data_IF_022865478759
#
_entry.id   IF_022865478759
#
_cell.length_a   1.000
_cell.length_b   1.000
_cell.length_c   1.000
_cell.angle_alpha   90.00
_cell.angle_beta   90.00
_cell.angle_gamma   90.00
#
_symmetry.space_group_name_H-M   'P 1'
#
loop_
_entity.id
_entity.type
_entity.pdbx_description
1 polymer ?
#
# COMPACT_ATOMS: atom_id res chain seq x y z
N UNK A 1 -11.56 -24.85 -30.78
CA UNK A 1 -11.30 -25.07 -28.94
C UNK A 1 -10.05 -24.39 -28.61
N UNK A 2 -10.17 -23.16 -28.59
CA UNK A 2 -9.11 -21.93 -28.32
C UNK A 2 -8.51 -22.50 -27.00
N UNK A 3 -7.13 -23.43 -26.82
CA UNK A 3 -6.43 -23.03 -25.69
C UNK A 3 -6.30 -22.43 -24.89
N UNK A 4 -6.78 -21.66 -24.12
CA UNK A 4 -6.03 -20.81 -23.16
C UNK A 4 -5.03 -20.95 -22.43
N UNK A 5 -3.95 -21.15 -22.53
CA UNK A 5 -2.88 -21.40 -21.39
C UNK A 5 -2.70 -20.45 -21.13
N UNK A 6 -2.63 -20.76 -19.25
CA UNK A 6 -2.47 -19.66 -18.35
C UNK A 6 -1.13 -18.82 -18.33
N UNK A 7 -1.01 -18.16 -18.35
CA UNK A 7 0.00 -16.86 -18.20
C UNK A 7 0.61 -16.92 -16.75
N UNK A 8 1.56 -17.57 -16.49
CA UNK A 8 2.42 -17.87 -14.99
C UNK A 8 3.21 -16.67 -14.72
N UNK A 9 3.04 -15.90 -13.52
CA UNK A 9 4.08 -14.60 -13.57
C UNK A 9 4.58 -15.15 -11.89
N UNK A 10 5.45 -14.84 -11.61
CA UNK A 10 6.46 -14.83 -10.23
C UNK A 10 5.76 -14.06 -9.56
N UNK A 11 5.22 -13.89 -8.19
CA UNK A 11 4.74 -13.20 -7.05
C UNK A 11 5.45 -13.89 -5.94
N UNK A 12 5.18 -13.17 -4.83
CA UNK A 12 5.21 -13.75 -3.28
C UNK A 12 3.83 -13.37 -2.63
N UNK A 13 3.70 -14.10 -1.54
CA UNK A 13 2.41 -13.66 -0.83
C UNK A 13 2.79 -13.03 1.08
N UNK A 14 2.78 -12.07 1.31
CA UNK A 14 3.51 -11.53 2.38
C UNK A 14 2.61 -10.90 2.98
N UNK A 15 2.49 -11.46 4.25
CA UNK A 15 1.72 -10.98 5.86
C UNK A 15 2.36 -9.55 6.18
N UNK A 16 1.33 -8.16 5.92
CA UNK A 16 1.84 -6.97 5.61
C UNK A 16 1.03 -6.35 7.01
N UNK A 17 1.53 -5.77 8.36
CA UNK A 17 0.98 -5.09 8.85
C UNK A 17 -0.50 -6.11 9.75
N UNK A 18 -1.80 -5.33 9.24
CA UNK A 18 -2.78 -6.06 9.60
C UNK A 18 -3.44 -7.14 8.25
N UNK A 19 -2.28 -7.03 7.22
CA UNK A 19 -2.89 -7.35 5.55
C UNK A 19 -1.96 -8.19 5.43
N UNK A 20 -2.62 -8.73 4.30
CA UNK A 20 -1.67 -9.36 3.14
C UNK A 20 -1.38 -9.06 1.98
N UNK A 21 -0.14 -8.73 1.35
CA UNK A 21 -0.07 -8.49 0.08
C UNK A 21 0.61 -9.67 -1.01
N UNK A 22 -0.01 -9.44 -2.28
CA UNK A 22 0.84 -10.48 -3.47
C UNK A 22 2.28 -9.26 -3.63
N UNK A 23 2.86 -9.58 -4.00
CA UNK A 23 4.29 -8.52 -4.87
C UNK A 23 4.78 -9.46 -5.85
N UNK A 24 4.77 -8.63 -6.95
CA UNK A 24 5.60 -8.93 -8.25
C UNK A 24 6.95 -8.03 -8.63
N UNK A 25 7.87 -8.52 -8.86
CA UNK A 25 8.59 -7.80 -9.67
C UNK A 25 8.43 -7.06 -10.76
N UNK A 26 8.41 -5.83 -10.82
CA UNK A 26 8.07 -4.79 -12.62
C UNK A 26 8.70 -5.62 -13.36
N UNK A 27 9.63 -6.20 -13.34
CA UNK A 27 10.35 -6.95 -14.40
C UNK A 27 9.59 -7.90 -14.61
N UNK A 28 8.83 -8.40 -14.18
CA UNK A 28 8.50 -9.92 -14.13
C UNK A 28 6.44 -9.50 -14.69
N UNK A 29 6.21 -7.84 -14.67
CA UNK A 29 4.96 -7.41 -15.35
C UNK A 29 5.47 -7.06 -16.80
N UNK A 30 4.49 -6.60 -17.44
CA UNK A 30 4.67 -6.04 -18.83
C UNK A 30 5.03 -4.90 -19.05
N UNK A 31 5.52 -4.61 -19.62
CA UNK A 31 5.98 -2.98 -19.54
C UNK A 31 4.83 -1.72 -19.83
N UNK A 32 3.70 -2.06 -20.20
CA UNK A 32 2.85 -1.03 -20.48
C UNK A 32 1.66 -1.65 -19.17
N UNK A 33 1.34 -0.35 -18.69
CA UNK A 33 0.44 -0.07 -17.21
C UNK A 33 -0.55 -0.68 -17.44
N UNK A 34 -1.03 -0.49 -18.71
CA UNK A 34 -2.61 -0.31 -19.13
C UNK A 34 -3.31 -1.91 -19.05
N UNK A 35 -1.93 -2.94 -19.37
CA UNK A 35 -2.24 -4.61 -18.89
C UNK A 35 -2.08 -5.12 -17.71
N UNK A 36 -1.79 -4.57 -16.64
CA UNK A 36 -1.71 -4.88 -15.58
C UNK A 36 -3.12 -5.09 -14.94
N UNK A 37 -3.85 -4.30 -15.46
CA UNK A 37 -5.51 -4.78 -14.78
C UNK A 37 -5.85 -5.50 -14.85
N UNK A 38 -5.67 -6.73 -15.87
CA UNK A 38 -6.12 -7.77 -16.38
C UNK A 38 -5.54 -8.66 -15.50
N UNK A 39 -4.42 -8.56 -15.19
CA UNK A 39 -3.13 -10.04 -14.37
C UNK A 39 -4.13 -9.16 -13.04
N UNK A 40 -3.86 -8.16 -12.53
CA UNK A 40 -4.34 -8.07 -11.17
C UNK A 40 -6.13 -9.04 -10.65
N UNK A 41 -7.01 -8.56 -11.87
CA UNK A 41 -7.57 -9.09 -11.25
C UNK A 41 -7.94 -10.09 -11.20
N UNK A 42 -7.61 -10.90 -12.02
CA UNK A 42 -7.36 -12.40 -12.32
C UNK A 42 -6.44 -12.88 -11.23
N UNK A 43 -5.44 -12.40 -10.95
CA UNK A 43 -4.49 -12.59 -9.61
C UNK A 43 -5.59 -12.88 -8.37
N UNK A 44 -6.23 -11.75 -8.14
CA UNK A 44 -7.15 -11.54 -6.79
C UNK A 44 -8.33 -12.61 -7.44
N UNK A 45 -8.67 -12.99 -8.26
CA UNK A 45 -10.69 -13.38 -8.62
C UNK A 45 -11.62 -12.44 -8.55
N UNK A 46 -11.16 -11.21 -8.56
CA UNK A 46 -12.29 -9.85 -8.83
C UNK A 46 -12.99 -10.38 -9.53
N UNK A 47 -14.30 -9.50 -9.45
CA UNK A 47 -15.81 -9.47 -10.47
C UNK A 47 -16.57 -11.46 -10.05
N UNK A 48 -16.15 -12.15 -9.21
CA UNK A 48 -16.33 -13.49 -9.38
C UNK A 48 -17.16 -13.52 -7.85
N UNK A 49 -18.80 -13.48 -7.96
CA UNK A 49 -19.65 -13.29 -6.30
C UNK A 49 -18.73 -14.37 -5.32
N UNK A 50 -17.95 -15.28 -5.82
CA UNK A 50 -16.97 -15.89 -4.47
C UNK A 50 -15.90 -15.63 -4.10
N UNK A 51 -15.19 -14.97 -5.28
CA UNK A 51 -13.89 -14.99 -5.15
C UNK A 51 -13.30 -15.86 -4.82
N UNK A 52 -13.69 -17.20 -5.74
CA UNK A 52 -12.77 -18.75 -5.66
C UNK A 52 -11.73 -18.78 -6.48
N UNK A 53 -11.77 -17.95 -7.59
CA UNK A 53 -11.09 -18.19 -8.92
C UNK A 53 -9.64 -17.32 -8.74
N UNK A 54 -8.95 -16.95 -7.40
CA UNK A 54 -7.56 -16.20 -7.05
C UNK A 54 -7.86 -15.84 -5.64
N UNK A 55 -6.68 -15.23 -5.26
CA UNK A 55 -6.43 -14.96 -4.19
C UNK A 55 -7.55 -14.55 -3.08
N UNK A 56 -7.90 -14.14 -3.86
CA UNK A 56 -9.45 -13.18 -2.64
C UNK A 56 -9.19 -12.04 -2.32
N UNK A 57 -8.12 -11.39 -2.46
CA UNK A 57 -7.43 -10.11 -1.13
C UNK A 57 -7.57 -8.77 -1.82
N UNK A 58 -7.41 -7.70 -1.29
CA UNK A 58 -7.66 -6.71 -1.60
C UNK A 58 -6.73 -5.58 -1.64
N UNK A 59 -5.52 -6.21 -2.56
CA UNK A 59 -4.01 -5.53 -2.47
C UNK A 59 -3.10 -6.42 -3.13
N UNK A 60 -2.38 -5.64 -4.35
CA UNK A 60 -1.65 -6.09 -5.20
C UNK A 60 -0.44 -4.73 -4.78
N UNK A 61 0.94 -4.98 -4.87
CA UNK A 61 1.76 -4.38 -5.14
C UNK A 61 2.55 -5.17 -6.23
N UNK A 62 3.36 -4.09 -6.79
CA UNK A 62 4.49 -3.87 -7.27
C UNK A 62 5.53 -3.16 -7.23
N UNK A 63 7.20 -4.01 -6.73
CA UNK A 63 8.28 -3.59 -7.08
C UNK A 63 9.22 -3.32 -7.74
N UNK A 64 9.74 -2.14 -7.92
CA UNK A 64 10.83 -1.95 -8.62
C UNK A 64 12.41 -1.67 -8.39
N UNK A 65 13.56 -2.49 -8.44
CA UNK A 65 14.91 -2.05 -7.83
C UNK A 65 15.11 -1.02 -8.88
N UNK A 66 15.59 0.33 -8.22
CA UNK A 66 16.66 1.60 -8.77
C UNK A 66 17.93 1.29 -8.80
N UNK A 67 18.40 0.86 -10.39
CA UNK A 67 20.21 0.69 -10.36
C UNK A 67 20.54 2.13 -9.64
N UNK A 68 20.11 3.82 -9.90
CA UNK A 68 20.83 4.41 -9.38
C UNK A 68 20.54 5.94 -8.80
N UNK A 69 20.50 5.64 -7.34
CA UNK A 69 19.69 6.69 -6.47
C UNK A 69 20.41 8.32 -6.95
N UNK A 70 21.20 8.39 -7.55
CA UNK A 70 21.63 10.03 -7.83
C UNK A 70 20.96 10.45 -9.32
N UNK A 71 20.74 9.21 -9.96
CA UNK A 71 20.16 9.64 -11.47
C UNK A 71 18.97 9.73 -11.33
N UNK A 72 18.09 9.25 -10.25
CA UNK A 72 16.61 9.09 -9.61
C UNK A 72 16.50 10.33 -8.84
N UNK A 73 15.46 10.96 -9.19
CA UNK A 73 15.44 13.18 -8.74
C UNK A 73 14.65 12.57 -7.48
N UNK A 74 14.11 11.34 -6.60
CA UNK A 74 13.69 11.27 -5.67
C UNK A 74 14.20 10.88 -4.90
N UNK A 75 16.02 10.20 -4.68
CA UNK A 75 16.86 9.37 -4.20
C UNK A 75 16.46 8.58 -2.93
N UNK A 76 15.25 7.30 -4.15
CA UNK A 76 14.91 6.39 -3.58
C UNK A 76 15.75 5.33 -3.66
N UNK A 77 15.58 4.40 -3.61
CA UNK A 77 15.91 2.66 -3.73
C UNK A 77 15.64 2.08 -4.35
N UNK A 78 14.10 1.83 -3.74
CA UNK A 78 13.58 1.47 -4.60
C UNK A 78 12.03 2.27 -5.04
N UNK A 79 11.28 2.08 -6.65
CA UNK A 79 9.82 2.40 -6.93
C UNK A 79 8.86 1.44 -6.44
N UNK A 80 7.72 1.82 -5.70
CA UNK A 80 6.35 1.08 -5.15
C UNK A 80 5.63 1.67 -6.07
N UNK A 81 4.54 0.77 -6.34
CA UNK A 81 3.34 1.05 -7.00
C UNK A 81 2.19 -0.24 -6.02
N UNK A 82 1.12 0.35 -5.88
CA UNK A 82 0.36 -0.37 -4.87
C UNK A 82 -1.06 -0.09 -6.32
N UNK A 83 -1.85 -1.31 -6.48
CA UNK A 83 -2.77 -1.43 -6.97
C UNK A 83 -4.08 -2.21 -6.24
N UNK A 84 -4.79 -1.01 -5.66
CA UNK A 84 -6.16 -1.59 -5.24
C UNK A 84 -6.93 -2.40 -5.91
N UNK A 85 -6.75 -3.92 -5.79
CA UNK A 85 -8.42 -4.06 -6.23
C UNK A 85 -9.89 -4.42 -5.59
N UNK A 86 -10.91 -3.52 -6.33
CA UNK A 86 -12.24 -4.19 -5.98
C UNK A 86 -12.62 -5.20 -6.47
N UNK A 87 -12.94 -5.89 -5.48
CA UNK A 87 -13.21 -7.34 -5.95
C UNK A 87 -14.82 -7.58 -6.69
N UNK A 88 -15.58 -6.50 -5.95
CA UNK A 88 -16.76 -6.47 -6.67
C UNK A 88 -16.71 -5.60 -7.71
N UNK A 89 -15.99 -4.95 -8.06
CA UNK A 89 -16.46 -4.02 -9.32
C UNK A 89 -15.66 -4.41 -11.06
N UNK A 90 -14.66 -4.99 -10.20
CA UNK A 90 -13.56 -5.24 -11.52
C UNK A 90 -12.60 -4.25 -12.12
N UNK A 91 -12.46 -3.19 -10.81
CA UNK A 91 -11.94 -2.12 -10.72
C UNK A 91 -10.44 -2.42 -10.21
N UNK A 92 -9.19 -1.71 -10.50
CA UNK A 92 -8.02 -1.25 -9.99
C UNK A 92 -7.97 0.43 -9.61
N UNK A 93 -7.61 0.50 -8.51
CA UNK A 93 -7.58 1.59 -8.17
C UNK A 93 -5.96 1.62 -7.91
N UNK A 94 -5.18 3.19 -8.26
CA UNK A 94 -4.22 3.22 -8.71
C UNK A 94 -3.69 4.86 -7.76
N UNK A 95 -4.48 5.22 -6.88
CA UNK A 95 -4.90 6.91 -6.59
C UNK A 95 -4.23 6.96 -5.07
N UNK A 96 -3.68 6.14 -4.58
CA UNK A 96 -3.39 6.01 -2.93
C UNK A 96 -2.12 5.09 -2.58
N UNK A 97 -2.27 5.10 -0.84
CA UNK A 97 -0.86 4.02 -0.74
C UNK A 97 -1.62 3.64 0.23
N UNK A 98 -1.07 2.25 0.67
CA UNK A 98 -1.61 2.07 1.73
C UNK A 98 -0.29 1.65 2.68
N UNK A 99 -0.64 1.84 3.93
CA UNK A 99 0.96 2.36 4.71
C UNK A 99 1.32 0.34 5.77
N UNK A 100 0.12 -0.44 5.26
CA UNK A 100 0.36 -1.69 5.67
C UNK A 100 1.33 -2.44 4.62
N UNK A 101 0.91 -1.73 3.46
CA UNK A 101 1.45 -2.92 2.50
C UNK A 101 3.07 -2.10 2.33
N UNK A 102 3.23 -0.80 2.32
CA UNK A 102 4.57 -0.15 2.48
C UNK A 102 5.54 -1.13 3.58
N UNK A 103 4.78 -1.53 4.69
CA UNK A 103 5.88 -2.43 5.63
C UNK A 103 6.49 -3.67 4.84
N UNK A 104 6.33 -3.93 4.02
CA UNK A 104 7.02 -5.45 3.10
C UNK A 104 8.12 -4.92 2.40
N UNK A 105 8.02 -3.26 1.83
CA UNK A 105 8.59 -3.39 1.18
C UNK A 105 10.22 -2.40 1.27
N UNK A 106 10.71 -2.63 1.72
CA UNK A 106 11.70 -2.41 2.45
C UNK A 106 12.39 -4.13 2.88
N UNK A 107 12.30 -4.74 3.35
CA UNK A 107 12.47 -6.21 3.91
C UNK A 107 12.15 -7.42 2.57
N UNK A 108 10.92 -7.11 1.44
CA UNK A 108 11.26 -7.76 -0.01
C UNK A 108 12.42 -7.41 -0.87
N UNK A 109 12.84 -5.94 -1.00
CA UNK A 109 13.89 -5.34 -1.55
C UNK A 109 15.34 -5.96 -1.40
N UNK A 110 15.27 -6.01 0.26
CA UNK A 110 16.27 -6.77 0.58
C UNK A 110 16.14 -8.28 0.47
N UNK A 111 16.07 -8.98 0.67
CA UNK A 111 15.16 -10.35 0.55
C UNK A 111 15.93 -10.62 -1.08
N UNK A 112 14.95 -9.97 -1.95
CA UNK A 112 15.18 -10.08 -3.29
C UNK A 112 16.31 -9.42 -4.52
N UNK A 113 17.34 -8.99 -3.57
CA UNK A 113 18.72 -8.05 -4.25
C UNK A 113 18.49 -7.09 -4.45
N UNK A 114 17.22 -6.60 -4.52
CA UNK A 114 16.94 -4.97 -5.37
C UNK A 114 17.68 -4.25 -4.59
N UNK A 115 17.77 -3.88 -3.25
CA UNK A 115 18.81 -3.17 -2.54
C UNK A 115 19.73 -3.73 -1.66
N UNK A 116 20.95 -3.29 -1.98
CA UNK A 116 22.05 -4.03 -0.21
C UNK A 116 22.27 -2.99 0.44
N UNK A 117 22.20 -4.09 1.91
CA UNK A 117 22.46 -3.20 3.59
C UNK A 117 23.72 -3.22 4.00
N UNK A 118 24.15 -2.33 4.51
CA UNK A 118 25.77 -1.95 5.03
C UNK A 118 26.19 -3.09 6.05
N UNK A 119 25.31 -4.75 5.70
CA UNK A 119 25.70 -5.33 6.74
C UNK A 119 24.40 -5.88 7.51
N UNK A 120 25.02 -6.29 8.84
CA UNK A 120 23.99 -6.68 9.99
C UNK A 120 23.58 -6.18 10.56
N UNK A 121 22.31 -5.88 11.31
CA UNK A 121 22.10 -5.02 12.10
C UNK A 121 20.95 -3.90 12.09
N UNK A 122 20.57 -2.91 12.11
CA UNK A 122 19.64 -2.10 11.47
C UNK A 122 20.13 -1.53 10.01
N UNK A 123 18.91 -1.59 9.29
CA UNK A 123 19.12 -0.76 7.34
C UNK A 123 17.55 -0.22 7.41
N UNK A 124 17.86 0.90 7.13
CA UNK A 124 16.65 1.84 6.26
C UNK A 124 16.83 1.99 4.84
N UNK A 125 15.34 1.22 3.96
CA UNK A 125 15.60 1.49 2.80
C UNK A 125 14.68 2.97 2.43
N UNK A 126 14.68 3.57 1.30
CA UNK A 126 14.24 4.54 0.97
C UNK A 126 13.11 3.89 -0.05
N UNK A 127 11.75 4.07 -0.07
CA UNK A 127 11.04 3.62 -0.74
C UNK A 127 10.10 5.52 -1.56
N UNK A 128 9.98 4.88 -2.72
CA UNK A 128 9.62 6.18 -3.31
C UNK A 128 8.28 5.47 -3.79
N UNK A 129 6.67 5.51 -3.11
CA UNK A 129 5.97 5.52 -3.79
C UNK A 129 5.28 6.00 -4.74
N UNK A 130 5.24 5.27 -5.90
CA UNK A 130 4.39 6.09 -7.11
C UNK A 130 3.32 6.63 -7.71
N UNK A 131 2.57 5.90 -6.49
CA UNK A 131 1.06 6.61 -6.75
C UNK A 131 0.45 7.73 -5.98
N UNK A 132 1.74 8.71 -5.02
CA UNK A 132 1.68 9.36 -4.42
C UNK A 132 2.60 10.30 -4.24
N UNK A 133 3.59 9.97 -5.06
CA UNK A 133 5.11 10.80 -5.14
C UNK A 133 6.03 10.77 -3.80
N UNK A 134 5.96 9.87 -2.86
CA UNK A 134 6.33 10.24 -1.41
C UNK A 134 7.18 9.83 -1.07
N UNK A 135 7.98 9.75 -0.41
CA UNK A 135 8.85 9.03 -0.06
C UNK A 135 8.77 8.43 1.46
N UNK A 136 9.15 7.40 1.25
CA UNK A 136 8.89 6.22 2.50
C UNK A 136 10.03 5.85 3.59
N UNK A 137 10.80 5.83 4.58
CA UNK A 137 11.92 5.37 5.10
C UNK A 137 11.32 4.26 5.44
N UNK A 138 11.60 2.83 5.34
CA UNK A 138 11.31 1.39 5.99
C UNK A 138 12.93 1.02 6.59
N UNK A 139 12.34 1.22 7.82
CA UNK A 139 13.63 0.95 9.10
C UNK A 139 13.33 -0.59 9.72
N UNK A 140 14.75 -1.42 9.58
CA UNK A 140 13.99 -2.93 10.11
C UNK A 140 15.53 -3.68 10.14
N UNK A 141 15.28 -5.09 11.16
CA UNK A 141 16.59 -5.56 11.07
C UNK A 141 17.09 -6.55 9.80
N UNK A 142 18.51 -6.55 9.96
CA UNK A 142 18.73 -6.93 9.15
C UNK A 142 19.68 -8.23 9.45
N UNK A 143 19.93 -9.08 8.94
CA UNK A 143 20.75 -10.33 9.56
C UNK A 143 21.10 -11.27 8.59
N UNK A 144 22.40 -11.23 8.02
CA UNK A 144 22.79 -12.56 7.07
C UNK A 144 22.58 -11.94 5.29
N UNK A 145 22.17 -10.72 5.34
CA UNK A 145 22.45 -9.86 3.97
C UNK A 145 20.59 -10.27 3.81
N UNK A 146 19.66 -10.92 4.55
CA UNK A 146 18.48 -10.54 5.00
C UNK A 146 17.86 -9.64 5.68
N UNK A 147 16.31 -9.67 5.77
CA UNK A 147 15.54 -9.11 6.68
C UNK A 147 15.29 -9.69 7.82
N UNK A 148 15.76 -9.47 9.24
CA UNK A 148 15.64 -10.52 10.08
C UNK A 148 13.70 -10.55 10.85
N UNK A 149 13.97 -11.66 10.95
CA UNK A 149 12.37 -12.48 11.57
C UNK A 149 12.29 -12.26 12.41
N UNK A 150 13.25 -11.44 13.25
CA UNK A 150 13.00 -11.77 15.25
C UNK A 150 11.76 -11.33 15.16
N UNK A 151 10.94 -12.38 15.84
CA UNK A 151 9.34 -12.24 16.31
C UNK A 151 9.38 -11.17 17.21
N UNK A 152 9.56 -9.59 17.58
CA UNK A 152 9.48 -9.36 18.79
C UNK A 152 7.99 -8.35 19.21
N UNK A 153 7.71 -7.77 18.15
CA UNK A 153 6.52 -6.97 18.12
C UNK A 153 5.02 -7.46 17.81
N UNK A 154 4.10 -7.03 18.89
CA UNK A 154 2.91 -7.45 18.51
C UNK A 154 2.12 -6.57 18.30
N UNK A 155 1.04 -6.48 17.12
CA UNK A 155 0.36 -5.30 16.82
C UNK A 155 -1.06 -5.81 17.08
N UNK A 156 -2.26 -4.58 17.25
CA UNK A 156 -3.72 -5.03 16.95
C UNK A 156 -4.10 -5.96 15.93
N UNK A 157 -4.81 -6.84 15.93
CA UNK A 157 -5.45 -7.27 14.93
C UNK A 157 -4.51 -8.36 13.83
N UNK A 158 -3.61 -8.63 14.37
CA UNK A 158 -2.40 -9.96 14.64
C UNK A 158 -2.20 -10.77 15.10
N UNK A 159 -2.81 -11.65 15.14
CA UNK A 159 -2.20 -13.09 16.25
C UNK A 159 -0.46 -12.96 16.24
N UNK A 160 -0.14 -13.13 17.33
CA UNK A 160 1.05 -13.67 17.91
C UNK A 160 1.98 -12.46 17.59
N UNK A 161 3.37 -12.25 17.27
CA UNK A 161 4.16 -11.57 16.85
C UNK A 161 5.33 -11.68 15.52
N UNK A 162 5.01 -10.12 15.12
CA UNK A 162 6.36 -10.11 13.98
C UNK A 162 7.22 -9.44 14.13
N UNK A 163 8.21 -9.26 13.09
CA UNK A 163 9.32 -8.59 13.24
C UNK A 163 8.81 -7.13 12.99
N UNK A 164 9.49 -6.37 13.73
CA UNK A 164 9.32 -4.69 13.81
C UNK A 164 10.03 -4.44 12.51
N UNK A 165 8.55 -3.50 12.05
CA UNK A 165 9.47 -2.75 10.77
C UNK A 165 8.94 -1.28 10.98
N UNK A 166 9.53 -0.47 11.36
CA UNK A 166 9.36 1.42 11.68
C UNK A 166 9.33 1.97 10.26
N UNK A 167 7.97 2.60 10.00
CA UNK A 167 7.83 3.48 9.00
C UNK A 167 7.98 5.22 8.89
N UNK A 168 8.63 5.68 8.70
CA UNK A 168 8.63 7.22 8.73
C UNK A 168 8.27 7.71 6.93
N UNK A 169 7.06 8.46 6.87
CA UNK A 169 6.54 8.52 5.95
C UNK A 169 7.06 10.33 5.60
N UNK A 170 7.57 10.66 5.15
CA UNK A 170 8.82 11.71 5.35
C UNK A 170 7.57 12.59 3.90
N UNK A 171 7.32 13.93 5.12
CA UNK A 171 7.10 15.25 4.26
C UNK A 171 7.86 16.40 3.22
N UNK A 172 7.92 16.09 2.05
CA UNK A 172 8.92 16.63 0.90
C UNK A 172 8.43 18.03 1.01
N UNK A 173 9.10 18.95 1.47
CA UNK A 173 9.02 20.28 1.19
C UNK A 173 8.91 21.20 -0.45
N UNK A 174 8.81 19.86 -1.09
CA UNK A 174 9.39 20.22 -2.84
C UNK A 174 7.18 20.76 -3.07
N UNK A 175 7.38 21.77 -3.94
CA UNK A 175 6.00 22.33 -4.60
C UNK A 175 5.52 21.17 -5.19
N UNK A 176 4.22 20.82 -4.95
CA UNK A 176 3.32 19.98 -5.38
C UNK A 176 2.93 20.00 -6.53
N UNK A 177 2.52 19.26 -7.75
CA UNK A 177 1.35 18.97 -9.18
C UNK A 177 -0.36 19.62 -8.43
N UNK A 178 -0.64 20.81 -9.18
CA UNK A 178 -1.70 21.67 -8.88
C UNK A 178 -3.30 20.37 -8.64
N UNK A 179 -2.70 19.00 -8.88
CA UNK A 179 -3.82 17.52 -9.26
C UNK A 179 -3.65 17.13 -7.63
N UNK A 180 -2.84 17.59 -7.18
CA UNK A 180 -2.92 17.23 -5.25
C UNK A 180 -3.53 18.21 -4.42
N UNK A 181 -4.91 17.43 -3.60
CA UNK A 181 -5.51 18.00 -2.83
C UNK A 181 -5.57 18.83 -2.12
N UNK A 182 -6.12 20.45 -1.80
CA UNK A 182 -5.46 21.45 -1.20
C UNK A 182 -5.74 20.79 0.28
N UNK A 183 -4.60 20.95 0.99
CA UNK A 183 -4.32 20.73 2.91
C UNK A 183 -4.95 22.40 3.13
N UNK A 184 -6.41 22.15 3.68
CA UNK A 184 -7.17 23.05 4.52
C UNK A 184 -7.68 22.91 5.65
N UNK A 185 -6.75 23.51 6.89
CA UNK A 185 -7.53 23.11 8.30
C UNK A 185 -8.71 24.04 8.13
N UNK A 186 -9.43 23.95 8.97
CA UNK A 186 -10.78 24.25 9.22
C UNK A 186 -11.65 24.69 7.92
N UNK A 187 -12.17 23.94 7.41
CA UNK A 187 -13.41 24.10 6.09
C UNK A 187 -14.53 24.05 6.80
N UNK A 188 -15.56 24.86 6.30
CA UNK A 188 -16.53 24.51 5.59
C UNK A 188 -16.93 23.50 4.62
N UNK A 189 -17.64 22.17 5.18
CA UNK A 189 -18.15 21.58 3.60
C UNK A 189 -19.68 21.54 3.65
N UNK A 190 -20.36 21.72 2.25
CA UNK A 190 -21.54 22.20 2.43
C UNK A 190 -21.98 20.59 1.53
N UNK A 191 -22.83 19.61 2.20
CA UNK A 191 -23.26 18.75 2.12
C UNK A 191 -24.91 18.74 1.54
N UNK A 192 -24.99 18.10 0.17
CA UNK A 192 -26.90 17.82 -0.04
C UNK A 192 -27.38 17.16 0.67
N UNK A 193 -28.33 17.91 1.16
CA UNK A 193 -29.77 17.61 2.25
C UNK A 193 -28.89 17.45 3.52
N UNK A 194 -28.68 18.32 4.19
CA UNK A 194 -27.95 18.19 5.27
C UNK A 194 -26.92 19.77 5.76
N UNK A 195 -26.89 19.92 7.06
CA UNK A 195 -27.00 20.99 7.46
C UNK A 195 -24.89 21.01 7.06
N UNK A 196 -24.36 22.01 6.68
CA UNK A 196 -22.99 22.15 6.72
C UNK A 196 -22.03 21.68 7.74
N UNK A 197 -20.85 21.12 7.43
CA UNK A 197 -19.96 20.37 8.60
C UNK A 197 -18.91 21.00 8.36
N UNK A 198 -18.08 20.86 9.78
CA UNK A 198 -16.72 21.44 9.70
C UNK A 198 -16.02 20.76 9.27
N UNK A 199 -14.97 20.39 8.65
CA UNK A 199 -14.14 19.49 8.15
C UNK A 199 -12.89 20.01 8.16
N UNK A 200 -11.82 19.20 8.26
CA UNK A 200 -10.24 19.49 8.41
C UNK A 200 -10.10 18.76 6.73
N UNK A 201 -9.22 19.22 5.62
CA UNK A 201 -8.72 18.61 4.76
C UNK A 201 -7.22 17.74 4.62
N UNK A 202 -6.93 16.96 5.21
CA UNK A 202 -5.33 16.79 5.02
C UNK A 202 -4.68 15.88 4.45
N UNK A 203 -3.65 16.03 3.84
CA UNK A 203 -2.84 15.42 2.99
C UNK A 203 -1.40 15.29 3.51
N UNK A 204 -1.45 14.29 4.21
CA UNK A 204 -0.85 12.85 5.11
C UNK A 204 -0.12 11.18 4.84
N UNK A 205 0.68 11.33 3.37
CA UNK A 205 0.77 10.02 2.85
C UNK A 205 -0.20 9.96 1.87
N UNK A 206 -1.62 10.32 2.31
CA UNK A 206 -2.95 10.38 1.24
C UNK A 206 -3.73 11.33 2.13
N UNK A 207 -4.68 11.44 1.11
CA UNK A 207 -5.75 12.68 1.34
C UNK A 207 -6.98 11.97 2.07
N UNK A 208 -7.64 12.93 3.27
CA UNK A 208 -8.10 12.72 4.06
C UNK A 208 -8.87 13.92 4.59
N UNK A 209 -10.54 13.74 4.53
CA UNK A 209 -11.35 14.44 5.07
C UNK A 209 -11.89 13.77 6.24
N UNK A 210 -11.06 14.68 7.45
CA UNK A 210 -11.80 14.91 8.64
C UNK A 210 -13.06 15.63 9.07
N UNK A 211 -13.98 15.08 9.38
CA UNK A 211 -15.19 15.53 10.41
C UNK A 211 -15.73 15.36 11.86
N UNK A 212 -16.16 16.02 12.73
CA UNK A 212 -16.96 15.55 13.80
C UNK A 212 -17.86 14.62 13.39
N UNK A 213 -17.55 13.74 14.13
CA UNK A 213 -19.05 12.44 14.38
C UNK A 213 -20.16 13.09 14.67
N UNK A 214 -20.20 13.83 16.02
CA UNK A 214 -21.62 15.04 16.47
C UNK A 214 -22.03 15.41 14.95
N UNK A 215 -21.11 16.11 13.89
CA UNK A 215 -21.65 17.21 12.97
C UNK A 215 -22.99 15.89 12.00
N UNK A 216 -22.12 14.39 11.92
CA UNK A 216 -23.39 13.61 11.55
C UNK A 216 -24.20 12.84 11.87
N UNK A 217 -24.00 12.92 12.94
CA UNK A 217 -25.25 12.38 14.46
C UNK A 217 -24.72 11.15 14.60
N UNK A 218 -23.58 10.51 14.53
CA UNK A 218 -22.85 9.52 14.91
C UNK A 218 -22.44 10.10 16.66
N UNK A 219 -21.72 9.17 17.24
CA UNK A 219 -21.22 8.36 18.27
C UNK A 219 -19.95 8.27 18.46
N UNK A 220 -18.50 8.64 18.11
CA UNK A 220 -17.22 8.18 18.07
C UNK A 220 -16.74 6.68 18.57
N UNK A 221 -17.64 6.01 18.88
CA UNK A 221 -17.57 5.06 19.78
C UNK A 221 -17.82 3.93 19.10
N UNK A 222 -18.92 4.10 18.07
CA UNK A 222 -19.64 3.11 17.46
C UNK A 222 -19.05 1.73 16.81
N UNK A 223 -18.82 0.97 17.73
CA UNK A 223 -17.88 -0.71 16.87
C UNK A 223 -18.79 -0.63 15.44
N UNK A 224 -18.60 -1.91 14.93
CA UNK A 224 -19.10 -2.42 13.67
C UNK A 224 -20.18 -3.13 14.49
N UNK A 225 -20.77 -3.71 14.86
CA UNK A 225 -21.71 -4.87 14.70
C UNK A 225 -21.26 -5.93 14.13
N UNK A 226 -20.92 -6.63 14.68
CA UNK A 226 -20.34 -8.18 13.62
C UNK A 226 -21.57 -8.43 12.31
N UNK A 227 -20.90 -8.96 12.00
CA UNK A 227 -22.51 -9.60 10.94
C UNK A 227 -23.00 -10.51 11.53
N UNK A 228 -24.23 -10.10 12.12
CA UNK A 228 -25.24 -11.55 12.70
C UNK A 228 -25.86 -12.32 11.36
N UNK A 229 -25.15 -13.18 11.50
CA UNK A 229 -25.52 -14.67 10.65
C UNK A 229 -26.82 -14.35 11.03
N UNK A 230 -27.84 -14.65 9.63
CA UNK A 230 -29.22 -15.05 9.47
C UNK A 230 -28.79 -15.57 8.08
#
# INVERSE_FOLDING_TARGET
>A
MEEHHGQALPGSINPVGTRKALVFHARDLPLERAQWDAIFLAAVGSANRFGLNGVGWRGIVAVKGLRDRTAHSSGADVDYTLARVQVQDARVDYSGNCGNMSSAIGPFAVDEGLVRTPGDGEATVRIHNTNTCKIIHSTFSVRQGRSAEARTLAIPGVDGTGAPVRLDFISRGAPRPETCCPRKAHTVAEVPGRNAVQASLVDASNEYVFVSATDIGLVGTTRRTCWASA
#
